data_IF_725872130947
#
_entry.id   IF_725872130947
#
_cell.length_a   1.000
_cell.length_b   1.000
_cell.length_c   1.000
_cell.angle_alpha   90.00
_cell.angle_beta   90.00
_cell.angle_gamma   90.00
#
_symmetry.space_group_name_H-M   'P 1'
#
loop_
_entity.id
_entity.type
_entity.pdbx_description
1 polymer ?
#
# COMPACT_ATOMS: atom_id res chain seq x y z
N UNK A 1 -3.87 -23.58 5.81
CA UNK A 1 -4.43 -22.26 5.68
C UNK A 1 -5.59 -21.96 6.16
N UNK A 2 -5.90 -21.79 7.50
CA UNK A 2 -7.71 -21.27 7.64
C UNK A 2 -8.31 -20.03 6.98
N UNK A 3 -9.20 -20.25 5.88
CA UNK A 3 -10.01 -19.42 5.30
C UNK A 3 -11.19 -18.63 6.26
N UNK A 4 -10.96 -17.63 6.76
CA UNK A 4 -11.19 -16.83 7.40
C UNK A 4 -12.87 -16.82 6.75
N UNK A 5 -14.32 -17.10 7.42
CA UNK A 5 -15.72 -16.98 7.01
C UNK A 5 -15.74 -15.65 6.12
N UNK A 6 -16.46 -16.25 4.91
CA UNK A 6 -16.31 -14.59 3.61
C UNK A 6 -16.75 -13.44 4.38
N UNK A 7 -17.93 -13.36 5.23
CA UNK A 7 -18.14 -11.96 6.45
C UNK A 7 -17.05 -11.46 7.00
N UNK A 8 -16.06 -12.18 7.82
CA UNK A 8 -14.80 -11.61 7.89
C UNK A 8 -13.92 -11.07 7.34
N UNK A 9 -13.24 -12.40 6.16
CA UNK A 9 -12.51 -11.10 5.02
C UNK A 9 -12.85 -10.33 4.35
N UNK A 10 -13.94 -10.07 4.06
CA UNK A 10 -14.61 -8.84 3.74
C UNK A 10 -14.67 -7.68 4.62
N UNK A 11 -14.63 -7.54 6.03
CA UNK A 11 -14.65 -7.08 6.67
C UNK A 11 -13.23 -6.48 6.66
N UNK A 12 -12.18 -7.07 6.86
CA UNK A 12 -10.77 -6.75 6.96
C UNK A 12 -10.08 -6.53 5.38
N UNK A 13 -10.73 -6.85 4.38
CA UNK A 13 -10.71 -6.34 3.20
C UNK A 13 -10.69 -4.81 2.85
N UNK A 14 -12.16 -4.54 3.45
CA UNK A 14 -12.63 -3.01 3.68
C UNK A 14 -11.64 -2.53 4.64
N UNK A 15 -11.51 -2.68 5.45
CA UNK A 15 -10.16 -2.12 6.62
C UNK A 15 -8.94 -1.71 6.13
N UNK A 16 -8.46 -2.62 4.94
CA UNK A 16 -7.20 -2.66 3.94
C UNK A 16 -7.52 -1.21 3.22
N UNK A 17 -8.56 -1.23 2.59
CA UNK A 17 -8.80 -0.09 1.23
C UNK A 17 -8.79 0.86 2.22
N UNK A 18 -9.54 1.26 3.11
CA UNK A 18 -9.39 2.22 3.73
C UNK A 18 -8.23 2.92 4.54
N UNK A 19 -7.66 1.56 4.80
CA UNK A 19 -5.92 2.09 5.30
C UNK A 19 -4.99 2.37 4.35
N UNK A 20 -5.45 2.09 3.20
CA UNK A 20 -4.91 2.75 1.97
C UNK A 20 -4.98 3.78 1.60
N UNK A 21 -6.52 4.56 1.44
CA UNK A 21 -6.75 5.68 1.23
C UNK A 21 -6.17 6.85 2.39
N UNK A 22 -6.09 6.20 3.26
CA UNK A 22 -5.89 7.11 4.28
C UNK A 22 -4.18 7.32 4.93
N UNK A 23 -3.55 6.41 3.94
CA UNK A 23 -2.00 6.46 3.94
C UNK A 23 -1.07 7.13 2.47
N UNK A 24 -2.67 7.24 1.58
CA UNK A 24 -1.79 7.68 0.58
C UNK A 24 -1.20 9.55 0.92
N UNK A 25 -0.11 9.51 0.42
CA UNK A 25 0.53 10.54 0.56
C UNK A 25 -0.24 11.83 -0.19
N UNK A 26 -0.70 12.67 0.38
CA UNK A 26 -2.22 13.97 0.30
C UNK A 26 -1.39 14.46 -0.75
N UNK A 27 -0.19 15.01 -0.86
CA UNK A 27 0.64 16.41 -1.81
C UNK A 27 0.88 15.71 -3.13
N UNK A 28 1.53 14.46 -3.15
CA UNK A 28 1.63 14.02 -4.43
C UNK A 28 0.92 12.78 -5.29
N UNK A 29 0.49 12.09 -3.70
CA UNK A 29 -0.24 11.03 -4.15
C UNK A 29 0.26 9.67 -4.43
N UNK A 30 1.28 9.30 -4.07
CA UNK A 30 1.72 7.96 -4.07
C UNK A 30 1.96 7.28 -2.49
N UNK A 31 2.11 6.40 -2.60
CA UNK A 31 2.44 5.73 -1.43
C UNK A 31 3.49 5.04 -1.44
N UNK A 32 4.42 6.20 0.09
CA UNK A 32 5.59 5.71 0.70
C UNK A 32 6.21 4.36 0.49
N UNK A 33 7.16 3.65 0.14
CA UNK A 33 7.72 2.34 0.81
C UNK A 33 9.16 2.91 1.57
N UNK A 34 9.42 1.73 2.54
CA UNK A 34 10.65 1.13 3.35
C UNK A 34 11.58 -0.09 2.88
N UNK A 35 12.79 0.37 2.97
CA UNK A 35 13.23 -0.90 2.89
C UNK A 35 13.61 -1.71 4.42
N UNK A 36 13.21 -3.01 4.80
CA UNK A 36 13.30 -3.68 6.23
C UNK A 36 15.15 -3.99 6.15
N UNK A 37 15.94 -4.03 4.88
CA UNK A 37 17.01 -4.40 5.10
C UNK A 37 18.20 -3.17 5.34
N UNK A 38 17.76 -2.01 4.51
CA UNK A 38 19.18 -0.72 5.12
C UNK A 38 17.94 0.65 4.45
N UNK A 39 18.35 1.40 5.79
CA UNK A 39 17.31 2.62 5.90
C UNK A 39 18.04 2.89 4.21
N UNK A 40 17.05 4.08 3.60
CA UNK A 40 17.14 4.95 2.33
C UNK A 40 16.90 5.84 2.15
N UNK A 41 17.69 7.20 1.75
CA UNK A 41 16.56 8.04 1.30
C UNK A 41 15.60 8.19 0.69
N UNK A 42 14.23 8.51 0.74
CA UNK A 42 13.01 8.54 0.13
C UNK A 42 13.33 8.85 -1.30
N UNK A 43 14.14 10.50 -1.09
CA UNK A 43 14.43 11.02 -2.49
C UNK A 43 15.24 10.70 -3.25
N UNK A 44 16.00 9.57 -3.00
CA UNK A 44 17.11 8.80 -4.19
C UNK A 44 16.31 7.66 -4.71
N UNK A 45 17.09 7.57 -5.83
CA UNK A 45 16.11 6.88 -7.19
C UNK A 45 15.74 5.42 -6.61
N UNK A 46 16.49 4.78 -5.61
CA UNK A 46 16.16 3.49 -5.17
C UNK A 46 14.50 4.19 -4.34
N UNK A 47 15.13 5.16 -3.78
CA UNK A 47 14.13 5.46 -3.01
C UNK A 47 12.49 5.66 -3.26
N UNK A 48 12.30 6.48 -4.80
CA UNK A 48 11.57 6.89 -5.74
C UNK A 48 11.16 5.32 -6.49
N UNK A 49 11.87 4.82 -6.65
CA UNK A 49 11.76 3.25 -7.39
C UNK A 49 10.57 1.88 -6.35
N UNK A 50 11.00 2.22 -5.29
CA UNK A 50 10.17 1.71 -4.30
C UNK A 50 8.70 2.39 -4.23
N UNK A 51 9.19 2.98 -3.86
CA UNK A 51 7.66 4.14 -3.76
C UNK A 51 6.78 3.33 -5.02
N UNK A 52 6.99 3.94 -6.34
CA UNK A 52 6.54 3.51 -7.50
C UNK A 52 5.51 2.01 -7.31
N UNK A 53 6.75 1.17 -6.63
CA UNK A 53 6.27 -0.29 -6.76
C UNK A 53 4.95 -0.28 -5.99
N UNK A 54 5.43 0.56 -4.51
CA UNK A 54 4.00 0.45 -3.63
C UNK A 54 2.92 0.89 -4.35
N UNK A 55 3.05 2.06 -5.17
CA UNK A 55 2.07 3.24 -5.37
C UNK A 55 0.87 1.97 -6.74
N UNK A 56 1.72 1.47 -7.32
CA UNK A 56 1.42 0.55 -8.17
C UNK A 56 0.49 -0.81 -7.51
N UNK A 57 0.66 -1.32 -6.65
CA UNK A 57 0.25 -2.25 -5.78
C UNK A 57 -1.26 -1.33 -5.17
N UNK A 58 -1.26 -0.38 -4.31
CA UNK A 58 -1.85 0.43 -3.86
C UNK A 58 -3.30 0.76 -4.47
N UNK A 59 -2.92 1.69 -5.89
CA UNK A 59 -3.89 1.38 -7.14
C UNK A 59 -4.08 0.33 -7.10
N UNK A 60 -3.75 -1.01 -7.55
CA UNK A 60 -4.06 -2.23 -8.11
C UNK A 60 -5.48 -2.79 -6.85
N UNK A 61 -5.11 -2.66 -5.59
CA UNK A 61 -6.11 -2.87 -4.57
C UNK A 61 -7.16 -1.80 -4.51
N UNK A 62 -6.90 -1.20 -5.02
CA UNK A 62 -8.32 0.21 -4.53
C UNK A 62 -8.96 0.12 -6.08
N UNK A 63 -8.23 -0.54 -7.18
CA UNK A 63 -9.56 -0.42 -8.28
C UNK A 63 -9.84 -1.62 -8.86
N UNK A 64 -9.94 -2.46 -7.29
CA UNK A 64 -10.18 -3.89 -7.95
C UNK A 64 -12.09 -3.75 -7.29
N UNK A 65 -13.02 -3.42 -8.47
CA UNK A 65 -13.77 -4.13 -8.37
C UNK A 65 -14.49 -5.44 -8.16
#
# INVERSE_FOLDING_TARGET
MQQASGASAQAQLRQARAWLVKNQDKTEGFWPATSLNKQRDPASDAGRFMSDAATAYAVRALAGR
#
